data_IF_705153351514
#
_entry.id   IF_705153351514
#
_cell.length_a   1.000
_cell.length_b   1.000
_cell.length_c   1.000
_cell.angle_alpha   90.00
_cell.angle_beta   90.00
_cell.angle_gamma   90.00
#
_symmetry.space_group_name_H-M   'P 1'
#
loop_
_entity.id
_entity.type
_entity.pdbx_description
1 polymer ?
#
# COMPACT_ATOMS: atom_id res chain seq x y z
N UNK A 1 31.20 22.71 -24.49
CA UNK A 1 30.08 21.58 -25.21
C UNK A 1 29.79 20.40 -24.49
N UNK A 2 30.85 19.75 -24.34
CA UNK A 2 30.59 17.90 -24.04
C UNK A 2 29.53 18.13 -22.42
N UNK A 3 30.46 19.11 -21.54
CA UNK A 3 29.56 19.32 -20.23
C UNK A 3 27.77 19.85 -20.13
N UNK A 4 27.92 20.55 -20.49
CA UNK A 4 26.39 21.03 -20.62
C UNK A 4 25.42 19.82 -22.07
N UNK A 5 26.09 19.45 -22.61
CA UNK A 5 25.43 18.11 -23.65
C UNK A 5 25.26 17.23 -22.42
N UNK A 6 25.97 16.62 -21.40
CA UNK A 6 25.78 15.78 -21.03
C UNK A 6 24.91 16.22 -19.66
N UNK A 7 24.72 17.38 -18.92
CA UNK A 7 23.92 18.22 -18.35
C UNK A 7 22.35 18.20 -18.73
N UNK A 8 21.89 18.59 -19.92
CA UNK A 8 21.13 18.38 -21.10
C UNK A 8 20.78 16.99 -21.23
N UNK A 9 21.05 15.91 -21.71
CA UNK A 9 21.02 14.21 -21.35
C UNK A 9 20.43 14.22 -20.39
N UNK A 10 21.02 14.37 -18.82
CA UNK A 10 20.60 14.07 -17.77
C UNK A 10 19.10 14.42 -17.15
N UNK A 11 18.81 15.37 -18.05
CA UNK A 11 18.03 16.43 -17.15
C UNK A 11 16.84 15.98 -17.96
N UNK A 12 16.80 15.50 -19.33
CA UNK A 12 16.11 14.60 -20.50
C UNK A 12 15.73 13.23 -20.11
N UNK A 13 16.15 12.51 -19.23
CA UNK A 13 16.01 11.24 -18.52
C UNK A 13 15.62 11.34 -17.16
N UNK A 14 15.38 12.01 -16.49
CA UNK A 14 15.27 12.98 -14.93
C UNK A 14 13.70 13.06 -15.51
N UNK A 15 13.35 13.95 -16.42
CA UNK A 15 12.10 14.33 -17.19
C UNK A 15 11.02 13.19 -17.58
N UNK A 16 11.92 12.36 -18.36
CA UNK A 16 11.59 10.97 -19.27
C UNK A 16 11.11 10.27 -17.87
N UNK A 17 11.74 10.04 -17.00
CA UNK A 17 11.78 8.94 -15.69
C UNK A 17 10.76 9.67 -15.04
N UNK A 18 10.38 11.16 -14.55
CA UNK A 18 9.30 11.34 -14.44
C UNK A 18 7.95 11.47 -15.21
N UNK A 19 8.27 11.69 -16.05
CA UNK A 19 6.97 11.91 -17.02
C UNK A 19 6.36 10.36 -16.90
N UNK A 20 7.28 9.36 -16.90
CA UNK A 20 6.50 7.52 -16.88
C UNK A 20 6.06 7.52 -15.53
N UNK A 21 6.38 8.08 -15.18
CA UNK A 21 5.31 8.09 -12.80
C UNK A 21 4.00 8.77 -12.99
N UNK A 22 4.05 9.86 -14.00
CA UNK A 22 3.09 11.01 -13.92
C UNK A 22 2.28 10.87 -15.40
N UNK A 23 2.09 9.74 -16.39
CA UNK A 23 1.60 8.96 -17.18
C UNK A 23 0.23 8.44 -16.50
N UNK A 24 -0.69 9.01 -16.30
CA UNK A 24 -2.01 8.33 -15.76
C UNK A 24 -2.02 7.68 -17.11
N UNK A 25 -2.27 6.12 -16.78
CA UNK A 25 -2.35 4.90 -17.83
C UNK A 25 -3.79 5.52 -18.20
N UNK A 26 -3.91 6.37 -18.96
CA UNK A 26 -5.72 6.23 -19.95
C UNK A 26 -5.15 5.05 -20.64
N UNK A 27 -5.45 3.57 -19.74
CA UNK A 27 -5.77 2.36 -21.29
C UNK A 27 -6.76 3.15 -21.27
N UNK A 28 -6.86 2.22 -22.97
CA UNK A 28 -8.12 2.53 -23.41
C UNK A 28 -9.56 1.57 -22.43
N UNK A 29 -10.37 2.00 -22.11
CA UNK A 29 -11.17 1.89 -20.88
C UNK A 29 -11.57 -0.13 -21.28
N UNK A 30 -10.81 -0.24 -20.67
CA UNK A 30 -11.14 -1.94 -20.72
C UNK A 30 -12.85 -2.26 -20.37
N UNK A 31 -13.29 -2.81 -21.15
CA UNK A 31 -14.74 -3.16 -20.43
C UNK A 31 -15.00 -4.12 -19.72
N UNK A 32 -16.04 -3.55 -18.99
CA UNK A 32 -16.35 -4.41 -17.02
C UNK A 32 -16.30 -5.87 -17.51
N UNK A 33 -14.69 -6.86 -17.37
CA UNK A 33 -14.84 -8.06 -17.50
C UNK A 33 -14.08 -8.92 -16.67
N UNK A 34 -13.82 -9.83 -16.10
CA UNK A 34 -12.92 -10.81 -14.93
C UNK A 34 -11.34 -10.43 -15.24
N UNK A 35 -11.43 -10.54 -16.59
CA UNK A 35 -9.30 -9.50 -17.05
C UNK A 35 -9.38 -8.21 -16.87
N UNK A 36 -10.26 -7.41 -17.02
CA UNK A 36 -9.91 -6.21 -16.59
C UNK A 36 -10.03 -5.94 -14.97
N UNK A 37 -10.76 -6.36 -14.61
CA UNK A 37 -10.79 -6.82 -12.56
C UNK A 37 -9.52 -7.80 -12.10
N UNK A 38 -9.21 -8.52 -12.83
CA UNK A 38 -7.78 -9.23 -12.11
C UNK A 38 -6.73 -7.88 -12.35
N UNK A 39 -6.87 -7.35 -13.63
CA UNK A 39 -5.81 -6.57 -13.89
C UNK A 39 -5.70 -5.22 -12.53
N UNK A 40 -6.76 -4.44 -12.03
CA UNK A 40 -6.85 -4.01 -11.21
C UNK A 40 -6.75 -4.58 -9.98
N UNK A 41 -7.32 -5.36 -9.88
CA UNK A 41 -6.91 -6.47 -8.34
C UNK A 41 -5.44 -6.36 -8.33
N UNK A 42 -4.50 -6.39 -9.59
CA UNK A 42 -3.12 -6.75 -9.17
C UNK A 42 -2.74 -5.80 -9.35
N UNK A 43 -2.83 -4.18 -9.81
CA UNK A 43 -2.13 -3.63 -9.72
C UNK A 43 -2.37 -2.89 -8.57
N UNK A 44 -3.74 -3.22 -7.82
CA UNK A 44 -3.88 -2.42 -6.29
C UNK A 44 -2.76 -2.93 -5.39
N UNK A 45 -2.70 -5.00 -5.32
CA UNK A 45 -1.72 -5.29 -4.72
C UNK A 45 -0.23 -4.96 -4.64
N UNK A 46 0.23 -4.68 -6.52
CA UNK A 46 1.50 -3.75 -6.55
C UNK A 46 1.40 -2.35 -5.63
N UNK A 47 0.85 -1.79 -5.93
CA UNK A 47 0.13 0.02 -5.28
C UNK A 47 0.68 -0.48 -3.40
N UNK A 48 -0.25 -1.81 -2.86
CA UNK A 48 -0.14 -1.40 -1.53
C UNK A 48 1.48 -2.16 -1.20
N UNK A 49 1.86 -2.74 -1.86
CA UNK A 49 2.79 -3.79 -1.47
C UNK A 49 4.25 -2.81 -1.34
N UNK A 50 4.42 -2.24 -2.66
CA UNK A 50 5.24 -1.65 -3.59
C UNK A 50 5.37 -0.18 -3.54
N UNK A 51 4.39 0.78 -2.87
CA UNK A 51 4.10 1.87 -3.88
C UNK A 51 3.60 2.37 -2.30
N UNK A 52 3.96 2.27 -0.94
CA UNK A 52 2.87 2.17 0.22
C UNK A 52 3.77 3.59 0.49
N UNK A 53 4.54 3.79 0.39
CA UNK A 53 5.84 5.60 0.63
C UNK A 53 5.05 6.34 0.04
N UNK A 54 4.11 6.44 -0.69
CA UNK A 54 3.43 7.46 -1.50
C UNK A 54 2.34 6.71 -1.32
N UNK A 55 1.05 7.09 -0.25
CA UNK A 55 -0.29 6.62 -0.93
C UNK A 55 -1.20 7.47 -1.11
N UNK A 56 -0.97 8.45 -1.79
CA UNK A 56 -1.49 9.00 -3.19
C UNK A 56 -1.76 7.91 -3.96
N UNK A 57 -0.94 7.01 -4.26
CA UNK A 57 -1.02 5.98 -5.66
C UNK A 57 -2.16 5.13 -5.17
N UNK A 58 -2.59 4.97 -3.93
CA UNK A 58 -3.17 3.78 -3.67
C UNK A 58 -4.74 4.44 -3.45
N UNK A 59 -4.53 6.00 -2.89
CA UNK A 59 -5.78 6.66 -3.14
C UNK A 59 -6.71 6.49 -4.45
N UNK A 60 -5.78 6.77 -5.36
CA UNK A 60 -6.44 6.55 -7.23
C UNK A 60 -7.57 5.10 -7.40
N UNK A 61 -7.23 4.30 -6.62
CA UNK A 61 -8.32 2.91 -6.48
C UNK A 61 -9.09 3.41 -5.97
N UNK A 62 -9.38 4.24 -5.30
CA UNK A 62 -10.64 4.60 -4.25
C UNK A 62 -12.32 4.46 -4.92
N UNK A 63 -12.82 4.15 -4.39
CA UNK A 63 -14.37 4.25 -5.18
C UNK A 63 -14.67 6.34 -4.81
N UNK A 64 -15.27 6.49 -5.56
CA UNK A 64 -16.17 8.09 -5.62
C UNK A 64 -16.96 8.21 -4.65
N UNK A 65 -17.35 7.23 -4.18
CA UNK A 65 -18.32 7.21 -3.03
C UNK A 65 -17.14 7.43 -1.29
N UNK A 66 -16.05 6.95 -1.54
CA UNK A 66 -14.90 6.91 -0.38
C UNK A 66 -14.28 8.27 -1.27
N UNK A 67 -14.17 9.33 -2.12
CA UNK A 67 -13.80 10.14 -2.50
C UNK A 67 -14.61 11.11 -2.29
N UNK A 68 -15.99 11.35 -2.21
CA UNK A 68 -16.65 12.00 -1.54
C UNK A 68 -16.69 12.13 -0.11
N UNK A 69 -16.44 11.28 0.43
CA UNK A 69 -15.95 11.63 1.92
C UNK A 69 -14.77 11.82 2.92
N UNK A 70 -13.76 10.91 2.01
CA UNK A 70 -12.53 11.54 2.30
C UNK A 70 -11.68 12.18 1.80
N UNK A 71 -10.98 12.94 1.32
CA UNK A 71 -10.31 13.68 0.71
C UNK A 71 -8.70 12.92 0.38
N UNK A 72 -8.05 12.96 -0.18
CA UNK A 72 -6.52 12.40 -0.65
C UNK A 72 -5.78 13.13 0.51
N UNK A 73 -5.60 13.95 0.93
CA UNK A 73 -4.52 14.41 2.12
C UNK A 73 -4.90 13.77 3.07
N UNK A 74 -6.37 14.11 3.87
CA UNK A 74 -7.11 13.30 4.42
C UNK A 74 -6.37 11.10 4.95
N UNK A 75 -6.49 10.71 3.36
CA UNK A 75 -6.50 9.92 3.57
C UNK A 75 -5.08 9.15 3.67
N UNK A 76 -3.91 10.53 2.95
CA UNK A 76 -2.73 10.41 3.08
C UNK A 76 -2.21 9.99 4.50
N UNK A 77 -2.70 11.19 5.24
CA UNK A 77 -2.72 11.14 6.93
C UNK A 77 -3.30 9.99 7.78
N UNK A 78 -4.29 9.31 7.42
CA UNK A 78 -4.33 8.23 7.72
C UNK A 78 -3.87 6.76 7.79
N UNK A 79 -3.62 6.80 6.34
CA UNK A 79 -2.51 6.04 6.33
C UNK A 79 -1.11 5.43 6.75
N UNK A 80 -0.99 6.62 6.25
CA UNK A 80 0.64 6.94 7.36
C UNK A 80 0.34 6.48 9.35
N UNK A 81 -0.43 6.66 9.62
CA UNK A 81 -0.80 7.00 10.55
C UNK A 81 -1.59 5.24 11.36
N UNK A 82 -1.88 4.53 10.56
CA UNK A 82 -2.32 3.28 10.39
C UNK A 82 -1.00 2.48 10.33
N UNK A 83 -0.27 2.82 9.62
CA UNK A 83 0.95 1.93 9.17
C UNK A 83 2.52 2.55 9.98
N UNK A 84 1.72 2.94 10.97
CA UNK A 84 3.11 3.83 11.72
C UNK A 84 3.42 2.85 12.69
N UNK A 85 2.33 1.71 13.03
CA UNK A 85 3.13 0.91 14.08
C UNK A 85 3.43 -0.52 13.25
N UNK A 86 4.28 -0.85 12.50
CA UNK A 86 4.59 -2.00 11.77
C UNK A 86 4.13 -3.36 12.23
N UNK A 87 4.20 -3.69 13.58
CA UNK A 87 4.31 -4.93 14.37
C UNK A 87 2.16 -4.98 14.55
N UNK A 88 1.58 -3.59 14.31
CA UNK A 88 0.12 -3.98 14.02
C UNK A 88 -0.73 -4.08 12.86
N UNK A 89 0.50 -3.63 11.60
CA UNK A 89 -0.15 -3.25 10.14
C UNK A 89 1.10 -4.49 9.69
N UNK A 90 1.25 -5.55 9.15
CA UNK A 90 2.10 -6.31 8.33
C UNK A 90 1.08 -6.71 7.33
N UNK A 91 1.39 -6.14 5.82
CA UNK A 91 0.38 -7.01 4.90
C UNK A 91 1.04 -6.52 3.42
N UNK A 92 1.87 -7.54 3.15
CA UNK A 92 2.16 -7.86 1.71
C UNK A 92 0.94 -8.70 1.45
N UNK A 93 0.09 -8.35 0.12
CA UNK A 93 -0.73 -9.58 -0.16
C UNK A 93 -0.59 -9.87 -1.74
N UNK A 94 -0.70 -10.91 -1.88
CA UNK A 94 -0.74 -11.82 -2.99
C UNK A 94 -1.80 -11.68 -3.72
N UNK A 95 -2.14 -11.57 -4.98
CA UNK A 95 -3.26 -11.60 -5.79
C UNK A 95 -3.36 -13.25 -5.91
N UNK A 96 -4.83 -13.70 -5.37
CA UNK A 96 -5.53 -14.66 -5.90
C UNK A 96 -6.54 -15.40 -6.61
N UNK A 97 -7.49 -14.56 -6.76
CA UNK A 97 -8.38 -14.91 -7.67
C UNK A 97 -8.94 -13.01 -7.70
N UNK A 98 -10.53 -13.07 -8.34
CA UNK A 98 -11.68 -11.99 -8.64
C UNK A 98 -13.06 -12.95 -9.01
N UNK A 99 -13.79 -12.60 -8.43
CA UNK A 99 -15.45 -12.76 -8.86
C UNK A 99 -16.13 -11.56 -8.95
N UNK A 100 -16.60 -11.87 -10.02
CA UNK A 100 -17.43 -11.35 -10.78
C UNK A 100 -18.75 -11.15 -9.94
N UNK A 101 -20.11 -10.37 -9.74
CA UNK A 101 -21.19 -10.35 -9.73
C UNK A 101 -21.80 -10.75 -10.81
N UNK A 102 -23.12 -10.76 -10.83
CA UNK A 102 -23.75 -11.38 -11.66
C UNK A 102 -24.65 -10.12 -13.15
N UNK A 103 -24.18 -9.25 -12.73
CA UNK A 103 -24.28 -7.47 -13.47
C UNK A 103 -22.90 -7.04 -13.81
N UNK A 104 -21.58 -8.24 -13.81
CA UNK A 104 -20.60 -7.72 -14.06
C UNK A 104 -19.65 -6.32 -14.16
N UNK A 105 -20.24 -5.72 -13.10
CA UNK A 105 -19.87 -4.15 -12.75
C UNK A 105 -19.00 -4.11 -11.13
N UNK A 106 -19.81 -5.30 -10.68
CA UNK A 106 -19.11 -5.56 -9.29
C UNK A 106 -18.56 -6.79 -9.26
N UNK A 107 -17.84 -6.62 -7.82
CA UNK A 107 -16.86 -8.08 -7.10
C UNK A 107 -16.30 -7.44 -5.98
N UNK A 108 -15.35 -9.27 -6.01
CA UNK A 108 -14.61 -9.36 -4.81
C UNK A 108 -13.61 -9.78 -5.34
N UNK A 109 -12.25 -8.71 -4.96
CA UNK A 109 -10.86 -9.33 -5.01
C UNK A 109 -10.70 -10.43 -3.81
N UNK A 110 -9.59 -11.36 -4.05
CA UNK A 110 -9.60 -11.84 -3.05
C UNK A 110 -8.03 -12.07 -2.77
N UNK A 111 -7.28 -12.01 -1.83
CA UNK A 111 -5.86 -11.81 -1.56
C UNK A 111 -5.41 -12.84 -0.64
N UNK A 112 -4.07 -13.39 -0.88
CA UNK A 112 -3.41 -13.97 0.56
C UNK A 112 -2.84 -13.15 1.38
N UNK A 113 -2.38 -13.14 2.78
CA UNK A 113 -2.14 -12.19 3.19
C UNK A 113 -0.38 -12.76 3.42
N UNK A 114 0.92 -11.92 3.27
CA UNK A 114 1.91 -12.69 3.84
C UNK A 114 1.62 -12.39 5.47
N UNK A 115 0.69 -12.91 6.57
CA UNK A 115 0.82 -13.08 7.87
C UNK A 115 1.66 -14.36 8.53
N UNK A 116 1.99 -13.84 9.44
CA UNK A 116 2.37 -14.88 10.49
C UNK A 116 1.20 -16.22 10.58
N UNK A 117 0.51 -16.13 10.12
CA UNK A 117 -0.85 -17.68 10.43
C UNK A 117 -0.73 -17.81 8.94
N UNK A 118 -0.88 -18.84 8.48
CA UNK A 118 -1.01 -19.36 7.51
C UNK A 118 -2.78 -19.45 7.45
N UNK A 119 -3.32 -19.04 5.81
CA UNK A 119 -4.34 -19.16 5.44
C UNK A 119 -5.62 -17.82 5.74
N UNK A 120 -4.96 -16.90 6.14
CA UNK A 120 -5.68 -15.45 6.30
C UNK A 120 -5.26 -15.10 4.79
N UNK A 121 -7.31 -14.92 4.07
CA UNK A 121 -7.45 -14.06 2.75
C UNK A 121 -7.47 -12.66 3.04
N UNK A 122 -7.54 -11.51 2.54
CA UNK A 122 -8.05 -10.18 2.47
C UNK A 122 -8.86 -9.88 1.38
N UNK A 123 -9.85 -10.09 1.76
CA UNK A 123 -11.06 -9.69 0.51
C UNK A 123 -11.32 -7.86 0.36
N UNK A 124 -11.47 -7.71 -0.54
CA UNK A 124 -11.83 -5.80 -1.72
C UNK A 124 -12.73 -6.28 -2.49
N UNK A 125 -13.78 -5.24 -1.64
CA UNK A 125 -14.43 -4.64 -3.19
C UNK A 125 -14.16 -4.38 -4.46
N UNK A 126 -14.94 -4.55 -5.45
CA UNK A 126 -14.64 -4.14 -6.68
C UNK A 126 -15.70 -3.44 -6.78
N UNK A 127 -15.69 -2.00 -7.77
CA UNK A 127 -16.76 -1.33 -8.41
C UNK A 127 -15.95 -0.54 -9.74
N UNK A 128 -17.14 -0.94 -11.10
CA UNK A 128 -16.94 -0.46 -12.26
C UNK A 128 -17.85 1.08 -12.35
N UNK A 129 -16.83 2.24 -12.25
CA UNK A 129 -17.03 3.14 -12.32
C UNK A 129 -16.43 3.83 -13.03
N UNK A 130 -16.93 4.77 -14.13
CA UNK A 130 -16.05 5.88 -14.79
C UNK A 130 -14.80 5.20 -15.65
N UNK A 131 -15.95 4.28 -16.04
CA UNK A 131 -14.59 3.24 -17.49
C UNK A 131 -13.78 3.16 -16.72
N UNK A 132 -13.51 2.34 -14.92
CA UNK A 132 -12.34 1.65 -15.05
C UNK A 132 -12.99 0.86 -13.46
N UNK A 133 -12.24 0.20 -13.18
CA UNK A 133 -12.39 -0.56 -11.84
C UNK A 133 -11.77 0.03 -10.40
N UNK A 134 -12.59 0.33 -9.50
CA UNK A 134 -12.33 1.09 -8.34
C UNK A 134 -12.01 -0.55 -7.58
N UNK A 135 -11.75 0.49 -6.03
CA UNK A 135 -11.59 -0.53 -4.93
C UNK A 135 -12.14 0.20 -3.80
N UNK A 136 -13.23 -1.09 -2.93
CA UNK A 136 -13.62 -0.44 -2.19
C UNK A 136 -13.11 -1.30 -0.76
N UNK A 137 -12.06 -0.11 0.01
CA UNK A 137 -11.29 -0.63 0.94
C UNK A 137 -11.47 0.41 2.22
N UNK A 138 -10.65 0.02 3.35
CA UNK A 138 -10.38 1.37 4.12
C UNK A 138 -11.69 1.77 4.60
N UNK A 139 -12.83 1.24 4.73
CA UNK A 139 -14.04 1.89 5.59
C UNK A 139 -13.59 2.36 6.57
N UNK A 140 -12.61 1.61 7.30
CA UNK A 140 -12.65 1.98 8.83
C UNK A 140 -11.92 4.00 8.84
N UNK A 141 -11.56 3.85 7.56
CA UNK A 141 -10.71 5.17 7.53
C UNK A 141 -11.48 6.52 8.07
N UNK A 142 -13.45 5.98 7.00
CA UNK A 142 -13.89 7.20 6.83
C UNK A 142 -14.99 7.46 8.27
N UNK A 143 -14.45 6.13 9.18
CA UNK A 143 -15.48 6.56 10.39
C UNK A 143 -14.10 6.70 11.96
N UNK A 144 -12.74 6.46 11.33
CA UNK A 144 -11.84 6.49 12.38
C UNK A 144 -11.61 5.02 13.25
N UNK A 145 -12.16 3.96 13.27
CA UNK A 145 -12.25 3.18 13.72
C UNK A 145 -10.75 2.32 13.77
N UNK A 146 -9.84 2.91 12.18
CA UNK A 146 -8.63 2.37 12.41
C UNK A 146 -7.52 2.38 13.21
N UNK A 147 -8.18 3.55 14.18
CA UNK A 147 -7.56 3.96 15.15
C UNK A 147 -7.80 3.33 16.92
N UNK A 148 -8.92 2.35 16.50
CA UNK A 148 -9.00 1.59 17.65
C UNK A 148 -7.49 0.88 18.22
N UNK A 149 -6.94 0.40 17.02
CA UNK A 149 -5.75 -0.64 17.36
C UNK A 149 -4.97 0.27 17.74
N UNK A 150 -4.35 1.19 18.25
CA UNK A 150 -3.67 2.21 18.82
C UNK A 150 -4.23 2.55 20.36
N UNK A 151 -5.58 1.87 20.62
CA UNK A 151 -5.96 2.30 22.35
C UNK A 151 -4.98 1.64 23.04
N UNK A 152 -5.21 0.21 22.78
CA UNK A 152 -4.62 -1.25 23.35
C UNK A 152 -3.32 -1.48 23.03
N UNK A 153 -2.15 -0.51 22.37
CA UNK A 153 -0.73 0.02 22.50
C UNK A 153 -0.32 0.20 23.94
N UNK A 154 -0.18 -0.34 25.07
CA UNK A 154 0.37 -0.29 26.44
C UNK A 154 1.60 -0.25 26.31
N UNK A 155 2.33 -0.52 25.24
CA UNK A 155 4.04 -0.54 25.29
C UNK A 155 4.40 0.40 24.91
N UNK A 156 5.56 0.91 25.60
CA UNK A 156 6.58 1.66 25.22
C UNK A 156 7.87 1.14 24.76
N UNK A 157 7.41 1.36 23.49
CA UNK A 157 8.43 0.43 22.32
C UNK A 157 9.84 0.95 22.84
N UNK A 158 10.20 2.15 23.36
CA UNK A 158 11.88 2.76 23.84
C UNK A 158 12.07 1.44 25.18
N UNK A 159 11.24 0.38 25.97
CA UNK A 159 11.91 -0.48 26.56
C UNK A 159 12.69 -1.91 25.94
N UNK A 160 12.20 -2.02 24.75
CA UNK A 160 12.67 -3.23 23.95
C UNK A 160 13.92 -2.60 23.17
N UNK A 161 14.44 -1.47 22.61
CA UNK A 161 16.06 -1.01 22.58
C UNK A 161 16.54 -0.21 23.57
N UNK A 162 16.12 0.07 24.88
CA UNK A 162 17.10 0.34 25.78
C UNK A 162 17.89 -1.54 26.03
N UNK A 163 18.34 -2.16 25.46
CA UNK A 163 19.49 -2.93 25.94
C UNK A 163 20.57 -2.53 25.67
N UNK A 164 20.50 -1.39 27.28
CA UNK A 164 22.36 -1.51 27.59
C UNK A 164 22.92 -3.10 27.43
N UNK A 165 23.68 -2.99 26.36
CA UNK A 165 24.72 -4.53 26.55
C UNK A 165 25.66 -4.36 27.30
N UNK A 166 25.60 -5.11 28.91
CA UNK A 166 26.25 -4.57 29.48
C UNK A 166 27.60 -5.43 28.67
N UNK A 167 28.91 -4.30 29.05
CA UNK A 167 30.21 -4.63 28.25
C UNK A 167 30.65 -5.74 28.60
N UNK A 168 31.12 -6.49 27.53
CA UNK A 168 32.11 -7.89 28.44
C UNK A 168 32.83 -7.63 28.85
N UNK A 169 32.48 -8.19 30.24
CA UNK A 169 33.81 -7.92 31.16
C UNK A 169 35.15 -9.15 30.61
N UNK A 170 36.32 -8.19 29.54
CA UNK A 170 37.31 -9.62 29.52
C UNK A 170 38.06 -9.89 30.71
N UNK A 171 37.56 -11.17 30.70
CA UNK A 171 38.58 -12.18 31.66
C UNK A 171 39.68 -12.60 31.32
N UNK A 172 40.44 -11.36 31.83
CA UNK A 172 41.92 -12.03 31.99
C UNK A 172 42.37 -12.99 33.16
N UNK A 173 42.11 -14.36 32.24
CA UNK A 173 42.62 -15.21 33.33
C UNK A 173 43.76 -16.40 32.48
N UNK A 174 44.99 -16.04 32.59
CA UNK A 174 45.62 -16.31 33.55
C UNK A 174 46.41 -17.64 32.79
N UNK A 175 48.25 -18.04 32.62
CA UNK A 175 48.98 -18.68 33.04
C UNK A 175 48.73 -19.91 33.26
N UNK A 176 48.55 -20.88 33.02
CA UNK A 176 49.50 -22.00 33.36
C UNK A 176 49.92 -23.16 32.30
#
# INVERSE_FOLDING_TARGET
MKKTIKIIIVLLIVIIAGITVGTSIKHAADEPSEVSAEKAAVAYAEAIDYQYENPAVIYEFMTDDFRKVMDKSEFIRAFKKERSYPYLTPLFINYDRVELNEDGTTGTAYYSQAARLPGMVYEVGLVYEDSNWHIRDFDDFLDGSYLDKFDTVTYDLKSYFDTEYPEDEETESGTE
#
